data_IF_929044046758
#
_entry.id   IF_929044046758
#
_cell.length_a   1.000
_cell.length_b   1.000
_cell.length_c   1.000
_cell.angle_alpha   90.00
_cell.angle_beta   90.00
_cell.angle_gamma   90.00
#
_symmetry.space_group_name_H-M   'P 1'
#
loop_
_entity.id
_entity.type
_entity.pdbx_description
1 polymer ?
#
# COMPACT_ATOMS: atom_id res chain seq x y z
N UNK A 1 9.02 12.75 19.57
CA UNK A 1 8.55 12.67 17.94
C UNK A 1 9.34 11.31 17.57
N UNK A 2 8.39 10.39 17.80
CA UNK A 2 8.74 9.36 17.13
C UNK A 2 9.04 9.26 15.75
N UNK A 3 10.64 8.45 15.65
CA UNK A 3 11.65 8.12 15.06
C UNK A 3 10.84 6.75 13.77
N UNK A 4 9.50 7.47 13.31
CA UNK A 4 8.82 6.10 12.35
C UNK A 4 10.16 6.17 11.04
N UNK A 5 10.34 4.91 10.63
CA UNK A 5 10.96 4.68 9.94
C UNK A 5 10.33 5.33 8.23
N UNK A 6 10.79 5.65 7.55
CA UNK A 6 10.81 6.65 6.19
C UNK A 6 10.06 5.78 5.02
N UNK A 7 8.66 5.51 4.44
CA UNK A 7 8.97 4.93 3.36
C UNK A 7 8.73 5.31 1.88
N UNK A 8 8.73 4.51 0.81
CA UNK A 8 8.96 4.40 -0.17
C UNK A 8 7.77 4.41 -0.86
N UNK A 9 7.02 4.87 -1.77
CA UNK A 9 5.79 4.82 -2.99
C UNK A 9 6.27 5.15 -4.01
N UNK A 10 5.66 4.23 -4.96
CA UNK A 10 5.36 4.40 -6.29
C UNK A 10 3.72 4.40 -7.11
N UNK A 11 3.64 6.22 -7.21
CA UNK A 11 1.98 5.74 -7.90
C UNK A 11 2.38 6.33 -9.21
N UNK A 12 1.20 5.63 -9.34
CA UNK A 12 0.88 5.28 -11.00
C UNK A 12 0.06 5.99 -11.61
N UNK A 13 0.30 6.47 -12.78
CA UNK A 13 -0.66 7.44 -13.62
C UNK A 13 -0.15 7.07 -15.42
N UNK A 14 -1.52 7.37 -16.10
CA UNK A 14 -1.45 7.31 -17.55
C UNK A 14 -2.14 8.42 -18.17
N UNK A 15 -2.04 9.26 -17.56
CA UNK A 15 -2.13 10.60 -18.54
C UNK A 15 -1.99 11.72 -17.55
N UNK A 16 -1.94 11.87 -16.34
CA UNK A 16 -2.05 13.40 -15.82
C UNK A 16 -0.65 13.31 -14.32
N UNK A 17 0.69 13.13 -15.12
CA UNK A 17 1.73 13.02 -14.79
C UNK A 17 2.30 14.94 -14.81
N UNK A 18 1.88 15.18 -15.97
CA UNK A 18 2.21 16.95 -15.52
C UNK A 18 1.16 17.71 -14.88
N UNK A 19 -0.12 17.41 -14.27
CA UNK A 19 -0.75 18.20 -13.52
C UNK A 19 -0.71 17.86 -11.98
N UNK A 20 0.27 16.25 -11.78
CA UNK A 20 0.53 16.10 -10.56
C UNK A 20 1.66 17.16 -10.22
N UNK A 21 2.48 17.13 -10.93
CA UNK A 21 3.87 18.21 -10.55
C UNK A 21 3.22 19.32 -10.64
N UNK A 22 2.40 20.17 -11.86
CA UNK A 22 2.10 21.23 -11.41
C UNK A 22 1.12 21.78 -10.55
N UNK A 23 0.87 20.99 -9.91
CA UNK A 23 0.00 21.26 -8.70
C UNK A 23 0.40 20.73 -7.49
N UNK A 24 1.98 19.63 -7.41
CA UNK A 24 2.42 19.43 -5.99
C UNK A 24 0.67 18.48 -5.54
N UNK A 25 0.50 17.56 -6.29
CA UNK A 25 -0.56 16.80 -5.97
C UNK A 25 -0.05 15.23 -6.56
N UNK A 26 -0.56 14.11 -5.41
CA UNK A 26 -1.15 12.92 -6.35
C UNK A 26 -2.39 12.69 -6.25
N UNK A 27 -3.39 12.17 -6.61
CA UNK A 27 -5.04 11.89 -6.48
C UNK A 27 -4.93 10.47 -6.62
N UNK A 28 -5.98 9.13 -6.25
CA UNK A 28 -6.54 8.26 -6.22
C UNK A 28 -7.94 8.27 -6.15
N UNK A 29 -8.79 7.15 -6.84
CA UNK A 29 -10.20 6.69 -6.54
C UNK A 29 -10.52 6.50 -5.52
N UNK A 30 -9.64 5.43 -5.23
CA UNK A 30 -10.06 4.78 -3.86
C UNK A 30 -9.42 5.49 -2.66
N UNK A 31 -10.12 5.22 -1.46
CA UNK A 31 -9.31 5.58 -0.20
C UNK A 31 -8.38 4.83 0.33
N UNK A 32 -7.88 3.76 0.06
CA UNK A 32 -7.24 2.49 0.64
C UNK A 32 -6.36 3.12 -0.26
N UNK A 33 -5.96 3.49 -1.38
CA UNK A 33 -4.81 3.62 -2.16
C UNK A 33 -3.51 4.26 -1.41
N UNK A 34 -4.08 5.46 -0.82
CA UNK A 34 -3.25 6.31 -0.15
C UNK A 34 -3.21 6.46 1.31
N UNK A 35 -3.74 4.97 1.79
CA UNK A 35 -4.11 4.83 3.47
C UNK A 35 -2.90 5.13 3.93
N UNK A 36 -1.51 4.65 3.77
CA UNK A 36 -0.64 4.36 3.85
C UNK A 36 0.27 5.24 4.07
N UNK A 37 0.38 6.70 3.13
CA UNK A 37 1.48 7.41 2.87
C UNK A 37 1.24 8.33 3.73
N UNK A 38 2.34 8.68 4.03
CA UNK A 38 2.15 10.04 5.49
C UNK A 38 3.17 11.19 4.88
N UNK A 39 3.45 11.62 5.77
CA UNK A 39 4.16 13.02 5.44
C UNK A 39 5.48 12.59 6.06
N UNK A 40 6.42 13.02 5.57
CA UNK A 40 8.01 12.63 5.35
C UNK A 40 8.50 11.35 4.49
N UNK A 41 7.56 10.48 3.87
CA UNK A 41 7.53 9.47 2.84
C UNK A 41 8.11 9.88 1.46
N UNK A 42 8.42 9.30 0.84
CA UNK A 42 9.00 10.14 -0.65
C UNK A 42 8.16 8.92 -1.81
N UNK A 43 8.00 9.62 -2.69
CA UNK A 43 7.24 9.22 -3.50
C UNK A 43 7.82 9.21 -4.88
N UNK A 44 7.55 8.35 -5.95
CA UNK A 44 8.11 8.07 -7.65
C UNK A 44 6.50 8.36 -7.89
N UNK A 45 6.48 8.68 -9.33
CA UNK A 45 5.84 9.11 -10.17
C UNK A 45 5.86 7.86 -11.10
N UNK A 46 5.12 7.31 -11.70
CA UNK A 46 5.21 5.82 -12.95
C UNK A 46 4.22 6.89 -13.96
N UNK A 47 4.99 7.03 -15.19
CA UNK A 47 3.96 7.51 -16.68
C UNK A 47 3.76 5.89 -17.28
N UNK A 48 3.02 5.64 -17.05
CA UNK A 48 2.23 4.44 -17.79
C UNK A 48 2.52 4.40 -19.41
N UNK A 49 2.40 5.87 -19.83
CA UNK A 49 2.15 6.51 -21.17
C UNK A 49 2.99 6.41 -21.73
N UNK A 50 4.11 6.99 -21.03
CA UNK A 50 5.42 7.58 -21.27
C UNK A 50 6.81 6.42 -21.16
N UNK A 51 6.44 5.66 -20.20
CA UNK A 51 7.34 4.79 -19.45
C UNK A 51 8.08 5.40 -18.77
N UNK A 52 7.80 6.57 -18.01
CA UNK A 52 9.12 7.31 -17.52
C UNK A 52 8.66 7.12 -15.58
N UNK A 53 9.63 7.17 -14.99
CA UNK A 53 10.00 7.51 -13.55
C UNK A 53 10.32 8.86 -13.13
N UNK A 54 9.42 9.73 -12.58
CA UNK A 54 9.59 10.95 -12.12
C UNK A 54 9.74 11.01 -10.48
N UNK A 55 10.23 11.91 -10.21
CA UNK A 55 11.01 11.97 -8.32
C UNK A 55 12.22 12.15 -8.16
N UNK A 56 12.78 12.20 -6.84
CA UNK A 56 11.78 11.36 -5.95
C UNK A 56 11.04 12.87 -5.25
N UNK A 57 9.92 12.72 -5.43
CA UNK A 57 8.78 13.92 -4.45
C UNK A 57 8.79 13.40 -3.20
N UNK A 58 8.77 14.33 -1.82
CA UNK A 58 8.15 14.21 -0.41
C UNK A 58 6.85 14.63 -0.47
N UNK A 59 6.84 13.49 0.59
CA UNK A 59 4.97 14.06 0.43
C UNK A 59 4.88 15.28 2.22
N UNK A 60 4.23 16.21 1.77
CA UNK A 60 3.88 17.08 2.66
C UNK A 60 3.05 17.27 3.54
N UNK A 61 1.84 16.16 3.37
CA UNK A 61 0.65 16.06 4.15
C UNK A 61 0.53 15.25 5.02
N UNK A 62 0.22 15.73 5.90
CA UNK A 62 0.76 14.40 6.95
C UNK A 62 -0.61 12.89 6.82
N UNK A 63 -1.50 13.26 6.20
CA UNK A 63 -2.12 11.87 5.25
C UNK A 63 -2.98 12.27 4.48
N UNK A 64 -3.61 11.65 3.22
CA UNK A 64 -4.06 12.10 2.80
C UNK A 64 -5.70 12.72 3.15
N UNK A 65 -6.35 13.94 1.94
CA UNK A 65 -6.93 14.61 2.05
C UNK A 65 -7.73 14.65 1.56
N UNK A 66 -9.26 15.21 1.16
CA UNK A 66 -9.97 15.57 0.08
C UNK A 66 -10.26 17.04 -0.52
N UNK A 67 -10.01 16.80 -1.82
CA UNK A 67 -9.79 18.04 -2.63
C UNK A 67 -10.90 17.92 -3.93
N UNK A 68 -11.68 19.01 -3.85
CA UNK A 68 -12.69 19.01 -5.05
C UNK A 68 -12.21 19.71 -6.36
N UNK A 69 -11.15 20.37 -5.93
CA UNK A 69 -10.82 21.04 -7.46
C UNK A 69 -10.68 20.42 -8.22
N UNK A 70 -10.93 20.67 -10.06
CA UNK A 70 -10.76 19.45 -11.01
C UNK A 70 -9.44 19.65 -11.39
N UNK A 71 -8.45 19.47 -10.59
CA UNK A 71 -7.00 19.29 -11.48
C UNK A 71 -7.11 18.34 -12.31
N UNK A 72 -7.79 17.23 -12.05
CA UNK A 72 -7.73 16.02 -13.11
C UNK A 72 -8.78 15.91 -13.84
N UNK A 73 -9.01 17.25 -14.32
CA UNK A 73 -10.66 17.20 -15.15
C UNK A 73 -11.81 16.83 -13.93
N UNK A 74 -13.01 16.89 -14.89
CA UNK A 74 -14.50 15.73 -14.15
C UNK A 74 -14.52 14.77 -14.92
N UNK A 75 -15.58 14.09 -14.31
CA UNK A 75 -15.78 12.75 -14.97
C UNK A 75 -17.35 12.80 -15.66
N UNK A 76 -17.72 11.62 -15.92
CA UNK A 76 -18.71 11.77 -17.12
C UNK A 76 -20.22 12.25 -16.05
N UNK A 77 -20.59 12.38 -14.50
CA UNK A 77 -21.17 12.70 -13.84
C UNK A 77 -21.16 14.30 -13.60
N UNK A 78 -20.03 15.11 -14.08
CA UNK A 78 -19.74 16.45 -13.57
C UNK A 78 -18.80 16.43 -12.36
N UNK A 79 -18.42 15.32 -11.56
CA UNK A 79 -17.49 14.99 -10.33
C UNK A 79 -16.15 15.85 -10.48
N UNK A 80 -15.32 16.00 -10.20
CA UNK A 80 -13.87 16.05 -9.72
C UNK A 80 -13.45 14.47 -9.67
N UNK A 81 -12.70 14.59 -10.72
CA UNK A 81 -11.95 13.19 -10.75
C UNK A 81 -10.68 13.28 -9.28
N UNK A 82 -10.40 12.17 -9.00
CA UNK A 82 -9.04 11.02 -8.22
C UNK A 82 -8.96 12.73 -6.57
N UNK A 83 -10.21 12.68 -6.04
CA UNK A 83 -10.10 13.53 -5.23
C UNK A 83 -9.44 13.07 -3.82
N UNK A 84 -9.25 12.01 -3.45
CA UNK A 84 -8.76 11.50 -2.71
C UNK A 84 -7.02 11.48 -3.13
N UNK A 85 -6.40 12.90 -2.11
CA UNK A 85 -5.68 12.99 -2.40
C UNK A 85 -3.69 13.07 -1.54
N UNK A 86 -2.81 13.47 -1.67
CA UNK A 86 -1.88 13.64 -1.10
C UNK A 86 -0.78 14.93 -1.64
N UNK A 87 -0.09 15.81 -0.71
CA UNK A 87 0.30 16.74 -1.45
C UNK A 87 2.11 16.20 -1.22
N UNK A 88 2.70 16.46 -2.75
CA UNK A 88 4.19 16.53 -2.77
C UNK A 88 5.08 17.44 -3.47
N UNK A 89 5.97 17.80 -2.68
CA UNK A 89 7.28 18.33 -3.34
C UNK A 89 8.05 18.00 -4.45
N UNK A 90 7.66 19.44 -5.08
CA UNK A 90 8.16 19.14 -6.57
C UNK A 90 9.27 20.04 -7.04
N UNK A 91 9.72 20.29 -6.05
CA UNK A 91 11.24 20.99 -5.92
C UNK A 91 12.03 20.26 -6.63
N UNK A 92 12.60 19.38 -6.56
CA UNK A 92 13.53 18.78 -6.79
C UNK A 92 12.69 17.35 -7.47
N UNK A 93 12.25 17.94 -9.02
CA UNK A 93 11.70 16.68 -9.75
C UNK A 93 12.74 16.11 -11.19
N UNK A 94 13.05 15.13 -10.98
CA UNK A 94 13.75 14.02 -12.20
C UNK A 94 13.10 13.11 -12.74
N UNK A 95 13.50 12.84 -14.13
CA UNK A 95 12.59 12.22 -15.10
C UNK A 95 13.78 10.90 -15.04
N UNK A 96 13.56 9.43 -15.58
CA UNK A 96 14.64 8.50 -16.35
C UNK A 96 13.54 7.48 -16.58
N UNK A 97 14.06 7.08 -17.82
CA UNK A 97 13.62 6.26 -18.55
C UNK A 97 13.11 4.86 -18.21
N UNK A 98 12.33 4.22 -17.89
CA UNK A 98 12.17 2.82 -17.33
C UNK A 98 13.25 1.68 -18.28
N UNK A 99 13.32 1.96 -19.41
CA UNK A 99 14.62 0.81 -19.97
C UNK A 99 16.06 1.41 -19.25
N UNK A 100 16.13 2.37 -19.21
CA UNK A 100 16.81 2.66 -18.02
C UNK A 100 17.40 2.20 -16.72
N UNK A 101 16.09 1.96 -15.87
CA UNK A 101 16.18 1.72 -14.85
C UNK A 101 16.50 0.00 -14.91
N UNK A 102 15.61 -0.77 -16.30
CA UNK A 102 15.02 -1.79 -16.13
C UNK A 102 17.12 -2.55 -17.00
N UNK A 103 17.62 -1.74 -17.60
CA UNK A 103 19.10 -2.22 -18.42
C UNK A 103 19.88 -1.92 -16.99
N UNK A 104 20.17 -0.91 -16.26
CA UNK A 104 20.81 -0.71 -15.19
C UNK A 104 21.17 -1.71 -14.10
N UNK A 105 20.19 -2.38 -13.85
CA UNK A 105 19.47 -3.51 -13.42
C UNK A 105 20.09 -5.13 -14.03
N UNK A 106 20.21 -5.19 -15.18
CA UNK A 106 20.70 -6.30 -16.06
C UNK A 106 22.40 -5.88 -15.73
N UNK A 107 22.74 -5.02 -15.92
CA UNK A 107 24.17 -4.29 -15.58
C UNK A 107 25.03 -5.22 -14.27
N UNK A 108 23.86 -5.26 -13.28
CA UNK A 108 24.59 -6.05 -11.72
C UNK A 108 24.22 -7.51 -11.81
N UNK A 109 25.52 -8.23 -12.33
CA UNK A 109 25.68 -9.40 -12.02
C UNK A 109 25.39 -10.50 -11.11
N UNK A 110 24.85 -9.72 -9.97
CA UNK A 110 25.01 -10.90 -8.75
C UNK A 110 23.66 -9.97 -7.86
N UNK A 111 22.96 -8.66 -8.87
CA UNK A 111 21.85 -8.43 -7.68
C UNK A 111 20.92 -8.92 -8.41
N UNK A 112 20.29 -9.80 -8.10
CA UNK A 112 18.89 -10.55 -8.06
C UNK A 112 17.34 -9.43 -7.68
N UNK A 113 17.97 -8.12 -7.90
CA UNK A 113 17.31 -6.67 -7.26
C UNK A 113 16.13 -6.82 -8.69
N UNK A 114 15.28 -7.25 -8.33
CA UNK A 114 13.46 -7.54 -8.60
C UNK A 114 12.91 -6.30 -8.77
N UNK A 115 13.17 -5.07 -8.33
CA UNK A 115 12.51 -3.81 -8.78
C UNK A 115 11.76 -4.24 -9.72
N UNK A 116 11.64 -5.16 -10.75
CA UNK A 116 11.47 -6.11 -11.55
C UNK A 116 10.04 -6.30 -11.75
N UNK A 117 9.87 -7.53 -10.93
CA UNK A 117 8.91 -8.56 -11.60
C UNK A 117 7.28 -8.14 -10.64
N UNK A 118 7.40 -7.12 -9.42
CA UNK A 118 6.57 -6.30 -9.11
C UNK A 118 5.76 -4.99 -10.06
N UNK A 119 7.06 -4.19 -10.20
CA UNK A 119 7.19 -3.30 -10.94
C UNK A 119 6.65 -3.43 -12.26
N UNK A 120 7.54 -4.49 -12.94
CA UNK A 120 6.87 -4.88 -14.36
C UNK A 120 5.55 -5.69 -14.71
N UNK A 121 4.98 -6.28 -13.69
CA UNK A 121 4.28 -7.21 -14.05
C UNK A 121 3.49 -5.77 -13.42
N UNK A 122 3.03 -5.30 -12.98
CA UNK A 122 2.29 -4.13 -12.76
C UNK A 122 1.89 -2.97 -13.48
N UNK A 123 3.20 -2.78 -14.50
CA UNK A 123 3.72 -1.73 -15.57
C UNK A 123 3.46 -2.56 -16.81
N UNK A 124 3.01 -4.06 -16.86
CA UNK A 124 3.00 -4.36 -18.17
C UNK A 124 1.77 -5.13 -18.15
N UNK A 125 1.08 -4.98 -17.00
CA UNK A 125 -0.44 -5.75 -17.61
C UNK A 125 -1.28 -4.83 -17.05
N UNK A 126 -1.38 -3.65 -16.80
CA UNK A 126 -2.20 -2.49 -17.56
C UNK A 126 -3.48 -2.44 -15.88
N UNK A 127 -2.48 -2.39 -14.64
CA UNK A 127 -3.22 -2.65 -13.50
C UNK A 127 -3.69 -1.46 -12.93
N UNK A 128 -5.01 -1.22 -12.77
CA UNK A 128 -5.75 -0.11 -12.24
C UNK A 128 -4.82 0.34 -10.57
N UNK A 129 -3.85 -0.19 -10.51
CA UNK A 129 -2.87 0.13 -9.21
C UNK A 129 -2.89 1.92 -9.14
N UNK A 130 -3.28 2.16 -7.78
CA UNK A 130 -2.75 4.08 -7.92
C UNK A 130 -1.16 4.02 -6.75
N UNK A 131 -1.22 3.41 -6.22
CA UNK A 131 -0.05 3.28 -5.35
C UNK A 131 0.19 2.20 -4.89
N UNK A 132 1.69 1.74 -4.82
CA UNK A 132 2.67 0.93 -4.10
C UNK A 132 3.47 0.88 -3.22
N UNK A 133 3.52 -0.12 -2.05
CA UNK A 133 4.49 0.91 -1.37
C UNK A 133 6.26 -0.09 -2.17
N UNK A 134 7.12 0.63 -1.81
CA UNK A 134 8.63 -0.36 -1.90
C UNK A 134 9.31 -0.49 -0.63
N UNK A 135 9.54 -1.45 -0.70
CA UNK A 135 10.80 -1.83 0.36
C UNK A 135 11.70 -0.51 0.26
N UNK A 136 12.23 -0.46 1.57
CA UNK A 136 13.44 0.93 1.69
C UNK A 136 14.61 1.00 1.03
N UNK A 137 14.99 -0.32 0.90
CA UNK A 137 16.00 -0.66 -0.74
C UNK A 137 15.42 -0.08 -1.75
N UNK A 138 14.56 -0.72 -2.85
CA UNK A 138 13.65 -0.40 -3.76
C UNK A 138 14.07 0.97 -4.02
N UNK A 139 13.31 1.79 -2.90
CA UNK A 139 13.02 2.89 -2.83
C UNK A 139 14.48 3.91 -2.86
N UNK A 140 14.89 3.92 -2.14
CA UNK A 140 16.61 4.07 -1.72
C UNK A 140 17.74 4.16 -2.91
N UNK A 141 17.42 2.69 -4.21
CA UNK A 141 18.18 2.46 -5.29
C UNK A 141 17.09 3.29 -6.26
N UNK A 142 16.10 3.33 -6.30
CA UNK A 142 15.03 4.19 -7.37
C UNK A 142 15.09 5.56 -7.08
N UNK A 143 15.73 6.05 -6.10
CA UNK A 143 15.81 7.36 -5.89
C UNK A 143 17.28 7.62 -6.32
N UNK A 144 18.44 7.51 -5.80
CA UNK A 144 19.85 7.05 -6.33
C UNK A 144 19.77 6.86 -7.95
N UNK A 145 19.20 6.40 -8.42
CA UNK A 145 19.22 5.69 -10.11
C UNK A 145 18.71 7.57 -10.54
N UNK A 146 17.50 7.83 -10.19
CA UNK A 146 16.76 9.21 -10.34
C UNK A 146 17.65 10.35 -10.48
N UNK A 147 18.35 10.51 -9.15
CA UNK A 147 19.54 11.65 -8.83
C UNK A 147 20.34 11.65 -9.31
N UNK A 148 21.11 10.56 -9.89
CA UNK A 148 22.63 10.16 -10.69
C UNK A 148 22.28 10.53 -12.02
N UNK A 149 21.33 9.60 -12.61
CA UNK A 149 21.38 9.63 -14.04
C UNK A 149 19.80 10.23 -14.67
N UNK A 150 19.04 10.85 -13.93
CA UNK A 150 17.74 11.63 -14.45
C UNK A 150 17.57 12.96 -14.89
N UNK A 151 17.14 13.63 -15.91
CA UNK A 151 17.18 14.49 -16.00
C UNK A 151 16.29 15.22 -15.71
N UNK A 152 16.30 16.43 -15.21
CA UNK A 152 15.94 17.71 -14.82
C UNK A 152 14.42 18.12 -15.65
N UNK A 153 13.17 17.94 -14.67
CA UNK A 153 11.95 18.60 -14.86
C UNK A 153 12.11 19.92 -15.27
N UNK A 154 11.88 20.51 -16.19
CA UNK A 154 11.16 21.88 -16.16
C UNK A 154 9.93 22.64 -15.00
N UNK A 155 9.41 22.07 -13.91
CA UNK A 155 8.63 22.43 -13.34
C UNK A 155 8.56 24.28 -13.98
N UNK A 156 7.40 24.11 -14.13
CA UNK A 156 6.56 25.85 -14.10
C UNK A 156 6.04 25.79 -12.64
N UNK A 157 7.13 26.90 -11.86
CA UNK A 157 6.27 26.70 -10.36
C UNK A 157 4.96 27.30 -9.94
N UNK A 158 4.18 26.53 -10.65
CA UNK A 158 2.88 27.11 -9.92
C UNK A 158 2.37 26.19 -8.59
N UNK A 159 2.84 26.01 -7.54
CA UNK A 159 3.02 25.41 -6.71
C UNK A 159 1.56 26.17 -5.57
N UNK A 160 0.38 25.55 -6.04
CA UNK A 160 -0.56 26.08 -4.94
C UNK A 160 0.16 26.01 -3.71
N UNK A 161 -0.06 26.85 -3.02
CA UNK A 161 -0.10 26.43 -1.58
C UNK A 161 -1.09 25.69 -0.60
N UNK A 162 -0.53 24.91 -0.26
CA UNK A 162 -1.06 23.54 0.61
C UNK A 162 -1.35 24.03 1.81
N UNK A 163 -2.96 24.75 1.85
CA UNK A 163 -3.72 24.98 3.10
C UNK A 163 -3.97 23.55 3.66
N UNK A 164 -3.81 23.40 5.19
CA UNK A 164 -4.74 22.15 5.51
C UNK A 164 -5.86 22.14 4.99
N UNK A 165 -6.19 21.18 4.55
CA UNK A 165 -7.79 20.82 3.94
C UNK A 165 -8.04 19.95 4.60
N UNK A 166 -9.22 19.75 5.17
CA UNK A 166 -10.19 18.83 6.66
C UNK A 166 -9.84 17.76 6.01
N UNK A 167 -9.10 16.83 6.16
CA UNK A 167 -8.76 15.63 6.44
C UNK A 167 -9.93 14.46 6.03
N UNK A 168 -9.07 13.19 5.13
CA UNK A 168 -11.03 12.41 5.08
C UNK A 168 -11.32 11.58 6.14
N UNK A 169 -10.61 12.04 7.18
CA UNK A 169 -11.30 11.24 8.45
C UNK A 169 -12.87 12.18 8.90
N UNK A 170 -12.96 13.20 8.50
CA UNK A 170 -13.97 13.73 9.02
C UNK A 170 -15.13 13.20 8.01
N UNK A 171 -14.97 12.56 6.58
CA UNK A 171 -15.67 12.66 5.65
C UNK A 171 -15.63 10.29 5.84
N UNK A 172 -15.69 10.19 6.70
CA UNK A 172 -15.17 8.64 6.57
C UNK A 172 -16.69 7.66 6.63
N UNK A 173 -17.87 8.83 7.39
CA UNK A 173 -19.26 8.99 7.48
C UNK A 173 -20.07 8.49 6.56
N UNK A 174 -19.68 8.99 5.66
CA UNK A 174 -19.84 8.75 4.25
C UNK A 174 -19.81 7.41 3.19
N UNK A 175 -18.91 6.84 3.63
CA UNK A 175 -18.19 6.27 2.71
C UNK A 175 -18.92 4.80 3.60
N UNK A 176 -19.43 3.92 1.70
CA UNK A 176 -20.44 2.65 2.06
C UNK A 176 -19.55 1.54 2.79
N UNK A 177 -19.57 0.99 3.31
CA UNK A 177 -18.91 -0.01 4.21
C UNK A 177 -18.44 -1.11 3.14
N UNK A 178 -17.16 -0.90 3.13
CA UNK A 178 -16.15 -1.89 2.00
C UNK A 178 -15.15 -2.46 2.75
N UNK A 179 -14.24 -3.78 2.07
CA UNK A 179 -12.61 -4.03 2.69
C UNK A 179 -12.34 -2.68 2.87
N UNK A 180 -11.76 -1.64 1.56
CA UNK A 180 -11.32 -0.50 2.01
C UNK A 180 -11.28 0.59 3.21
N UNK A 181 -13.17 0.16 3.38
CA UNK A 181 -12.57 1.02 4.36
C UNK A 181 -12.32 0.59 5.83
N UNK A 182 -12.58 -0.91 5.91
CA UNK A 182 -11.80 -1.42 7.30
C UNK A 182 -10.50 -1.42 6.64
N UNK A 183 -9.37 -1.23 6.08
CA UNK A 183 -8.67 -1.83 5.59
C UNK A 183 -7.87 0.25 6.10
N UNK A 184 -8.48 1.25 5.43
CA UNK A 184 -8.45 2.41 5.90
C UNK A 184 -8.40 2.74 7.46
N UNK A 185 -9.30 2.41 8.11
CA UNK A 185 -9.39 2.44 9.39
C UNK A 185 -8.20 1.90 10.09
N UNK A 186 -7.70 0.38 9.90
CA UNK A 186 -7.01 -0.23 9.94
C UNK A 186 -5.49 0.13 10.02
N UNK A 187 -5.86 0.87 9.42
CA UNK A 187 -3.77 1.98 8.98
C UNK A 187 -4.12 2.91 9.64
N UNK A 188 -4.45 3.55 9.70
CA UNK A 188 -4.91 5.15 10.37
C UNK A 188 -5.05 4.98 12.29
N UNK A 189 -5.49 3.78 12.51
CA UNK A 189 -5.75 3.17 14.14
C UNK A 189 -4.25 2.46 14.83
N UNK A 190 -3.45 3.00 14.23
CA UNK A 190 -2.37 2.06 14.98
C UNK A 190 -2.16 2.06 16.46
N UNK A 191 -1.80 1.42 17.26
CA UNK A 191 -1.85 -0.30 17.22
C UNK A 191 -3.18 -0.63 16.64
N UNK A 192 -3.49 -1.77 16.56
CA UNK A 192 -4.80 -1.99 15.86
C UNK A 192 -5.75 -2.57 17.43
N UNK A 193 -7.03 -1.80 17.87
CA UNK A 193 -7.91 -1.96 19.15
C UNK A 193 -8.82 -3.45 18.43
N UNK A 194 -7.75 -4.44 19.49
CA UNK A 194 -8.68 -5.76 19.88
C UNK A 194 -9.37 -5.31 21.23
N UNK A 195 -10.48 -6.23 21.54
CA UNK A 195 -11.66 -5.70 22.77
C UNK A 195 -10.62 -5.82 24.11
N UNK A 196 -9.50 -6.76 23.97
CA UNK A 196 -9.05 -7.20 24.85
C UNK A 196 -7.43 -7.55 24.63
N UNK A 197 -6.98 -7.49 23.49
CA UNK A 197 -5.47 -7.42 23.28
C UNK A 197 -5.13 -6.46 21.87
N UNK A 198 -4.07 -6.05 22.06
CA UNK A 198 -3.64 -5.21 21.01
C UNK A 198 -2.62 -6.36 19.82
N UNK A 199 -3.09 -5.87 18.51
CA UNK A 199 -2.15 -6.47 17.97
C UNK A 199 -0.92 -5.52 17.70
N UNK A 200 -0.19 -5.84 18.62
CA UNK A 200 1.31 -5.03 18.26
C UNK A 200 1.85 -5.60 16.75
N UNK A 201 1.44 -4.25 15.75
CA UNK A 201 2.01 -4.38 14.67
C UNK A 201 3.69 -3.55 15.35
N UNK A 202 4.52 -4.73 14.93
CA UNK A 202 6.25 -4.25 15.32
C UNK A 202 6.74 -2.61 14.12
N UNK A 203 7.40 -1.84 15.18
CA UNK A 203 7.49 -0.30 14.69
C UNK A 203 8.40 -0.39 13.06
N UNK A 204 8.92 -1.42 12.23
CA UNK A 204 9.60 -1.26 11.88
C UNK A 204 8.89 -1.01 10.20
N UNK A 205 7.99 -2.05 9.64
CA UNK A 205 7.30 -1.39 8.73
C UNK A 205 6.19 -1.75 8.26
N UNK A 206 4.95 -1.49 8.15
CA UNK A 206 4.03 -2.30 7.51
C UNK A 206 3.68 -0.98 6.06
N UNK A 207 3.06 -2.69 5.32
CA UNK A 207 2.55 -1.82 4.06
C UNK A 207 1.04 -2.22 3.59
N UNK A 208 0.77 -1.33 3.19
CA UNK A 208 -1.10 -1.06 2.61
C UNK A 208 -0.78 -1.88 1.23
N UNK A 209 -1.78 -2.64 0.66
CA UNK A 209 -1.92 -3.85 -0.08
C UNK A 209 -0.34 -3.79 -1.21
N UNK A 210 0.07 -4.51 -0.48
CA UNK A 210 1.40 -5.17 -0.94
C UNK A 210 1.27 -6.09 -1.94
N UNK A 211 2.27 -5.89 -3.02
CA UNK A 211 1.87 -6.30 -4.08
C UNK A 211 2.64 -7.55 -4.56
N UNK A 212 2.06 -8.90 -4.72
CA UNK A 212 2.96 -9.75 -5.01
C UNK A 212 2.66 -10.84 -6.32
N UNK A 213 4.07 -10.55 -7.03
CA UNK A 213 3.70 -10.80 -8.30
C UNK A 213 2.44 -10.51 -9.24
N UNK A 214 2.03 -11.43 -10.00
CA UNK A 214 0.77 -11.15 -10.72
C UNK A 214 -0.29 -11.43 -10.06
N UNK A 215 -1.05 -10.21 -9.73
CA UNK A 215 -2.58 -10.47 -9.55
C UNK A 215 -2.79 -10.76 -7.98
N UNK A 216 -1.84 -10.45 -7.60
CA UNK A 216 -1.56 -10.95 -5.56
C UNK A 216 -1.51 -9.83 -5.33
N UNK A 217 -2.40 -9.19 -4.00
CA UNK A 217 -2.20 -8.21 -3.04
C UNK A 217 -1.87 -8.35 -1.49
N UNK A 218 -1.63 -8.44 -1.24
CA UNK A 218 -1.98 -8.66 0.44
C UNK A 218 -2.06 -6.84 1.25
N UNK A 219 -3.36 -7.34 1.60
CA UNK A 219 -4.33 -6.15 2.13
C UNK A 219 -3.19 -5.26 3.20
N UNK A 220 -2.66 -6.13 4.40
CA UNK A 220 -2.08 -5.26 5.36
C UNK A 220 -0.63 -6.42 5.40
N UNK A 221 0.66 -5.90 4.76
CA UNK A 221 1.80 -6.31 5.48
C UNK A 221 2.50 -5.83 6.42
N UNK A 222 2.63 -6.58 7.48
CA UNK A 222 4.03 -5.96 8.45
C UNK A 222 4.89 -6.89 8.82
N UNK A 223 5.97 -6.00 8.79
CA UNK A 223 7.40 -6.63 9.01
C UNK A 223 8.41 -6.01 10.08
N UNK A 224 8.55 -7.02 11.24
CA UNK A 224 9.08 -6.42 12.49
C UNK A 224 10.35 -6.65 12.54
N UNK A 225 11.03 -6.87 13.63
CA UNK A 225 12.38 -7.14 14.17
C UNK A 225 11.91 -8.81 14.26
N UNK A 226 11.22 -9.54 14.65
CA UNK A 226 10.89 -10.76 15.07
C UNK A 226 9.85 -11.41 14.00
N UNK A 227 8.93 -10.56 13.94
CA UNK A 227 7.70 -11.33 13.10
C UNK A 227 7.24 -10.70 11.77
N UNK A 228 6.56 -11.61 11.17
CA UNK A 228 6.43 -11.12 9.46
C UNK A 228 4.45 -11.22 9.86
N UNK A 229 3.44 -10.12 9.54
CA UNK A 229 2.28 -10.46 9.71
C UNK A 229 1.84 -10.18 8.64
N UNK A 230 0.97 -11.46 7.76
CA UNK A 230 0.01 -11.06 6.61
C UNK A 230 -1.30 -10.92 6.82
N UNK A 231 -2.06 -10.19 6.70
CA UNK A 231 -3.51 -9.47 7.28
C UNK A 231 -4.14 -9.89 5.56
N UNK A 232 -5.20 -10.37 5.70
CA UNK A 232 -6.33 -10.62 5.19
C UNK A 232 -7.71 -9.99 5.27
N UNK A 233 -8.14 -9.37 4.94
CA UNK A 233 -9.72 -8.77 5.77
C UNK A 233 -10.71 -9.53 4.18
N UNK A 234 -11.54 -9.54 5.15
CA UNK A 234 -12.81 -9.83 3.97
C UNK A 234 -14.42 -9.52 4.63
N UNK A 235 -14.91 -8.73 3.70
CA UNK A 235 -16.65 -8.57 3.96
C UNK A 235 -17.16 -9.96 4.35
N UNK A 236 -18.38 -9.56 4.62
CA UNK A 236 -19.73 -9.87 5.33
C UNK A 236 -19.83 -10.94 3.84
N UNK A 237 -20.05 -9.91 2.46
CA UNK A 237 -20.92 -10.76 1.25
C UNK A 237 -19.59 -11.07 0.34
N UNK A 238 -18.24 -11.09 0.92
CA UNK A 238 -17.11 -11.68 0.06
C UNK A 238 -17.44 -13.45 0.23
N UNK A 239 -17.45 -13.90 -1.11
CA UNK A 239 -16.99 -15.33 -1.39
C UNK A 239 -16.00 -16.00 -1.54
N UNK A 240 -14.96 -15.51 -1.86
CA UNK A 240 -14.01 -15.71 -1.65
C UNK A 240 -13.09 -16.48 -0.12
N UNK A 241 -12.76 -17.33 -0.59
CA UNK A 241 -11.76 -18.59 0.77
C UNK A 241 -10.79 -17.54 1.05
N UNK A 242 -10.80 -17.09 2.10
CA UNK A 242 -9.80 -16.10 2.88
C UNK A 242 -8.36 -17.15 3.20
N UNK A 243 -8.99 -17.99 3.63
CA UNK A 243 -7.92 -19.09 4.29
C UNK A 243 -7.10 -20.03 3.20
N UNK A 244 -7.68 -20.05 2.03
CA UNK A 244 -6.82 -20.20 1.27
C UNK A 244 -5.78 -18.75 0.38
N UNK A 245 -6.52 -17.71 -0.09
CA UNK A 245 -5.91 -16.86 -0.45
C UNK A 245 -4.66 -16.28 0.88
N UNK A 246 -4.75 -16.56 1.64
CA UNK A 246 -3.65 -16.31 3.01
C UNK A 246 -2.77 -17.08 2.58
N UNK A 247 -2.63 -18.55 2.73
CA UNK A 247 -2.04 -19.80 2.54
C UNK A 247 -1.14 -19.60 1.25
N UNK A 248 -1.74 -19.30 -0.03
CA UNK A 248 -1.06 -18.63 -1.30
C UNK A 248 0.00 -17.35 -1.01
N UNK A 249 -0.74 -16.35 -0.12
CA UNK A 249 0.69 -15.21 0.28
C UNK A 249 1.43 -15.32 0.52
N UNK A 250 1.57 -16.33 1.66
CA UNK A 250 2.55 -17.19 2.37
C UNK A 250 3.28 -17.58 1.39
N UNK A 251 3.35 -18.67 0.80
CA UNK A 251 3.85 -19.27 -0.52
C UNK A 251 4.70 -18.48 -1.06
N UNK A 252 3.99 -17.06 -1.64
CA UNK A 252 4.77 -16.51 -2.79
C UNK A 252 5.76 -15.20 -1.97
N UNK A 253 5.24 -15.06 -0.71
CA UNK A 253 5.96 -14.11 0.33
C UNK A 253 7.31 -14.34 0.45
N UNK A 254 7.57 -15.99 0.98
CA UNK A 254 8.98 -16.60 0.86
C UNK A 254 9.60 -16.60 -0.32
N UNK A 255 9.07 -16.47 -1.37
CA UNK A 255 9.74 -16.31 -2.49
C UNK A 255 10.06 -15.08 -3.23
N UNK A 256 9.67 -14.09 -2.62
CA UNK A 256 9.69 -13.01 -3.05
C UNK A 256 10.91 -12.12 -2.70
N UNK A 257 12.22 -11.88 -3.31
CA UNK A 257 12.97 -11.93 -2.65
C UNK A 257 13.13 -10.08 -1.84
N UNK A 258 12.09 -9.65 -1.84
CA UNK A 258 12.12 -8.20 -1.26
C UNK A 258 12.10 -8.37 -0.13
N UNK A 259 11.76 -9.49 0.25
CA UNK A 259 11.35 -10.19 1.71
C UNK A 259 12.54 -10.80 2.15
N UNK A 260 13.44 -11.04 1.50
CA UNK A 260 14.73 -11.51 2.18
C UNK A 260 15.47 -10.60 2.33
N UNK A 261 15.49 -9.24 2.22
CA UNK A 261 16.24 -8.34 2.71
C UNK A 261 15.87 -8.17 4.40
N UNK A 262 15.29 -8.86 4.80
CA UNK A 262 14.18 -8.67 6.44
C UNK A 262 14.51 -9.95 7.53
N UNK A 263 15.30 -10.89 6.84
CA UNK A 263 15.54 -12.17 7.15
C UNK A 263 14.87 -12.87 7.67
N UNK A 264 13.81 -13.05 6.82
CA UNK A 264 12.40 -13.94 7.01
C UNK A 264 12.71 -15.55 7.48
N UNK A 265 13.97 -16.17 7.75
CA UNK A 265 14.08 -17.21 7.97
C UNK A 265 14.54 -17.46 9.76
N UNK A 266 14.56 -15.80 10.66
CA UNK A 266 14.55 -16.23 11.62
C UNK A 266 13.42 -15.49 12.09
N UNK A 267 12.18 -15.18 11.86
CA UNK A 267 11.00 -14.65 12.15
C UNK A 267 10.03 -15.37 12.02
N UNK A 268 8.96 -15.02 13.20
CA UNK A 268 7.80 -15.87 13.22
C UNK A 268 6.86 -15.13 12.02
N UNK A 269 5.95 -15.97 11.25
CA UNK A 269 5.24 -15.63 10.95
C UNK A 269 3.82 -16.04 10.61
N UNK A 270 3.15 -14.69 11.08
CA UNK A 270 1.55 -14.80 11.55
C UNK A 270 0.85 -14.64 10.27
N UNK A 271 -0.15 -15.41 10.06
CA UNK A 271 -1.57 -15.67 8.95
C UNK A 271 -2.70 -15.20 9.72
N UNK A 272 -3.12 -14.13 9.35
CA UNK A 272 -4.31 -13.40 10.29
C UNK A 272 -5.41 -13.02 9.39
N UNK A 273 -6.44 -13.62 9.63
CA UNK A 273 -7.48 -13.32 8.31
C UNK A 273 -8.39 -12.45 9.61
N UNK A 274 -9.20 -11.85 9.25
CA UNK A 274 -10.14 -10.39 9.86
C UNK A 274 -11.31 -11.20 8.73
N UNK A 275 -12.69 -11.52 9.54
CA UNK A 275 -13.55 -11.33 9.30
C UNK A 275 -14.86 -10.70 9.83
N UNK A 276 -15.58 -9.97 9.15
CA UNK A 276 -16.52 -9.35 8.94
C UNK A 276 -17.66 -9.76 9.64
N UNK A 277 -18.02 -9.52 11.17
CA UNK A 277 -19.34 -9.93 11.91
C UNK A 277 -20.36 -10.86 10.70
N UNK A 278 -20.59 -12.07 10.80
CA UNK A 278 -21.49 -12.45 9.58
C UNK A 278 -21.18 -13.09 8.50
N UNK A 279 -19.49 -13.07 8.49
CA UNK A 279 -19.53 -13.81 7.09
C UNK A 279 -19.41 -15.42 7.03
N UNK A 280 -19.79 -16.13 5.95
CA UNK A 280 -20.09 -17.33 6.20
C UNK A 280 -18.86 -18.04 6.50
N UNK A 281 -17.31 -18.01 6.51
CA UNK A 281 -16.57 -18.74 6.82
C UNK A 281 -16.12 -18.51 8.28
N UNK A 282 -16.34 -17.63 9.17
CA UNK A 282 -16.76 -17.49 10.76
C UNK A 282 -17.48 -19.17 11.20
N UNK A 283 -18.50 -19.25 10.45
CA UNK A 283 -18.98 -20.07 11.12
C UNK A 283 -18.67 -21.95 10.37
N UNK A 284 -17.59 -21.48 9.60
CA UNK A 284 -17.42 -23.06 8.88
C UNK A 284 -15.84 -23.46 9.81
N UNK A 285 -16.62 -24.42 10.68
CA UNK A 285 -15.66 -25.42 11.37
C UNK A 285 -14.53 -26.02 10.36
N UNK A 286 -14.79 -26.36 9.51
CA UNK A 286 -14.16 -27.54 8.27
C UNK A 286 -13.31 -26.64 7.92
N UNK A 287 -12.97 -25.36 7.20
CA UNK A 287 -12.28 -24.68 6.63
C UNK A 287 -11.36 -24.19 7.70
N UNK A 288 -11.81 -23.69 8.55
CA UNK A 288 -11.04 -23.18 9.84
C UNK A 288 -10.15 -24.32 10.26
N UNK A 289 -10.37 -25.50 10.67
CA UNK A 289 -9.81 -26.53 10.76
C UNK A 289 -8.73 -27.19 9.96
N UNK A 290 -8.94 -27.08 8.56
CA UNK A 290 -7.89 -27.27 7.49
C UNK A 290 -6.77 -25.94 7.43
N UNK A 291 -7.31 -24.85 7.51
CA UNK A 291 -6.48 -23.28 7.75
C UNK A 291 -5.37 -23.66 8.97
N UNK A 292 -5.88 -23.80 10.28
CA UNK A 292 -4.90 -24.07 11.23
C UNK A 292 -4.02 -25.85 10.88
N UNK A 293 -4.53 -26.48 10.24
CA UNK A 293 -3.25 -27.65 10.08
C UNK A 293 -2.80 -27.41 8.83
N UNK A 294 -3.28 -26.32 8.16
CA UNK A 294 -2.00 -26.24 6.83
C UNK A 294 -0.99 -24.77 6.96
N UNK A 295 -1.61 -23.90 8.13
CA UNK A 295 -0.55 -22.93 7.90
C UNK A 295 0.49 -23.73 9.31
N UNK A 296 0.25 -24.62 10.53
CA UNK A 296 0.93 -25.40 11.20
C UNK A 296 2.04 -26.09 10.48
N UNK A 297 1.60 -26.83 9.08
CA UNK A 297 2.74 -27.44 8.29
C UNK A 297 3.53 -26.64 7.83
N UNK A 298 3.32 -25.38 7.33
CA UNK A 298 4.01 -24.18 6.81
C UNK A 298 4.89 -23.34 7.90
N UNK A 299 4.76 -23.82 9.12
CA UNK A 299 5.64 -23.25 10.55
C UNK A 299 4.97 -21.55 10.13
N UNK A 300 3.39 -21.56 10.59
CA UNK A 300 3.28 -20.21 10.44
C UNK A 300 1.65 -20.32 11.47
N UNK A 301 2.01 -19.61 11.87
CA UNK A 301 1.22 -18.85 13.22
C UNK A 301 -0.29 -18.62 12.70
N UNK A 302 -1.49 -19.35 12.73
CA UNK A 302 -2.41 -18.87 12.43
C UNK A 302 -3.87 -17.82 13.04
N UNK A 303 -4.26 -16.87 13.24
CA UNK A 303 -4.96 -16.13 13.78
C UNK A 303 -6.10 -15.61 13.09
N UNK A 304 -7.57 -15.81 13.53
CA UNK A 304 -8.62 -15.13 13.02
C UNK A 304 -9.55 -14.67 14.10
N UNK A 305 -9.87 -13.29 13.12
CA UNK A 305 -10.33 -12.35 14.04
C UNK A 305 -11.72 -12.07 13.09
N UNK A 306 -12.89 -11.85 14.11
CA UNK A 306 -14.31 -10.96 13.68
C UNK A 306 -14.22 -9.95 14.40
N UNK A 307 -14.57 -9.17 12.87
CA UNK A 307 -14.02 -7.46 12.98
C UNK A 307 -15.90 -7.09 12.65
N UNK A 308 -16.25 -6.15 13.32
CA UNK A 308 -17.78 -4.94 13.47
C UNK A 308 -17.10 -3.71 13.61
N UNK A 309 -18.05 -2.56 13.22
CA UNK A 309 -18.18 -1.72 12.73
C UNK A 309 -19.08 -1.13 14.17
N UNK A 310 -18.55 -0.09 14.86
CA UNK A 310 -20.19 0.38 15.78
C UNK A 310 -20.33 1.80 14.68
N UNK A 311 -21.18 2.71 15.62
CA UNK A 311 -21.86 3.66 14.69
C UNK A 311 -20.70 5.04 14.47
N UNK A 312 -19.87 4.57 15.30
CA UNK A 312 -18.46 5.61 15.36
C UNK A 312 -17.70 5.45 14.22
N UNK A 313 -17.78 4.42 13.58
CA UNK A 313 -16.62 3.70 12.74
C UNK A 313 -15.74 3.54 13.26
N UNK A 314 -15.85 3.07 14.59
CA UNK A 314 -14.55 2.18 15.35
C UNK A 314 -14.67 1.06 14.92
N UNK A 315 -13.69 0.04 14.90
CA UNK A 315 -13.38 -1.09 14.87
C UNK A 315 -13.11 -1.80 15.99
N UNK A 316 -14.02 -2.61 16.16
CA UNK A 316 -14.00 -3.91 16.99
C UNK A 316 -13.21 -5.28 16.56
N UNK A 317 -12.43 -5.81 16.90
CA UNK A 317 -11.66 -7.38 16.84
C UNK A 317 -11.99 -8.15 17.76
N UNK A 318 -12.16 -9.26 17.67
CA UNK A 318 -12.72 -10.12 18.51
C UNK A 318 -12.32 -11.60 18.00
N UNK A 319 -10.78 -11.96 19.07
CA UNK A 319 -10.19 -13.65 18.10
C UNK A 319 -10.47 -14.54 18.90
N UNK A 320 -11.04 -15.66 17.71
CA UNK A 320 -11.73 -16.55 17.50
C UNK A 320 -10.59 -17.74 17.83
N UNK A 321 -9.61 -17.55 17.20
CA UNK A 321 -8.13 -18.20 17.82
C UNK A 321 -6.79 -17.73 17.21
#
# INVERSE_FOLDING_TARGET
MNNRNKKYHVFFTAIHVNSCIENGRFGATSINSLADVLKDDEAFIYDGKESLFYGPFKILSDEQFLELDPIYGIDKRNLPRYTKRVAIDVSIAKYLDYKSVYAYERGFKNSSFLFNRTLLSTVIENKQVHSMPLTSFEGEYLKNLLLNLGDSVNVVNTQMPYHHLTTIRANISNLTRSEALFETILMNNKPFPISSQIIELGEEIIYNQFVLGIQRQIDILNISNDSIKIIELKKKENLDNPFNQILEYHQYLLTDYRVHHYDVSQKEIYLIVMLEKGNKFLENASEKNIFVRKANTLSAIPQLFQMSLNKSNEIYLEQIF
#
